data_IF_327168473860
#
_entry.id   IF_327168473860
#
_cell.length_a   1.000
_cell.length_b   1.000
_cell.length_c   1.000
_cell.angle_alpha   90.00
_cell.angle_beta   90.00
_cell.angle_gamma   90.00
#
_symmetry.space_group_name_H-M   'P 1'
#
loop_
_entity.id
_entity.type
_entity.pdbx_description
1 polymer ?
#
# COMPACT_ATOMS: atom_id res chain seq x y z
N UNK A 1 -29.64 -3.22 -9.12
CA UNK A 1 -29.62 -2.51 -10.37
C UNK A 1 -28.47 -0.52 -9.85
N UNK A 2 -27.63 -0.56 -10.35
CA UNK A 2 -26.97 0.73 -10.30
C UNK A 2 -26.70 1.00 -11.70
N UNK A 3 -27.36 1.28 -12.38
CA UNK A 3 -27.08 2.59 -14.12
C UNK A 3 -25.96 3.52 -13.25
N UNK A 4 -24.50 3.48 -13.82
CA UNK A 4 -23.84 4.24 -14.17
C UNK A 4 -24.19 5.02 -15.04
N UNK A 5 -24.62 5.97 -15.06
CA UNK A 5 -24.35 7.30 -15.94
C UNK A 5 -22.52 7.63 -15.90
N UNK A 6 -21.93 7.25 -16.76
CA UNK A 6 -21.00 7.66 -17.34
C UNK A 6 -21.48 9.04 -17.77
N UNK A 7 -20.86 9.77 -17.08
CA UNK A 7 -21.08 11.44 -17.69
C UNK A 7 -20.08 11.71 -18.48
N UNK A 8 -20.38 12.52 -19.12
CA UNK A 8 -19.32 13.19 -20.76
C UNK A 8 -18.08 13.21 -20.64
N UNK A 9 -17.68 12.88 -21.51
CA UNK A 9 -16.24 13.05 -22.34
C UNK A 9 -15.11 14.10 -21.44
N UNK A 10 -14.44 14.18 -20.43
CA UNK A 10 -13.72 15.29 -20.36
C UNK A 10 -12.41 14.95 -21.03
N UNK A 11 -12.11 15.52 -22.19
CA UNK A 11 -10.94 15.13 -22.78
C UNK A 11 -10.00 15.97 -22.08
N UNK A 12 -9.22 14.29 -21.73
CA UNK A 12 -8.04 14.62 -20.64
C UNK A 12 -7.08 15.69 -21.31
N UNK A 13 -6.49 17.03 -20.88
CA UNK A 13 -5.57 17.86 -21.81
C UNK A 13 -4.16 17.16 -21.40
N UNK A 14 -4.01 16.04 -22.27
CA UNK A 14 -2.14 16.11 -21.99
C UNK A 14 -1.70 17.39 -22.25
N UNK A 15 -0.64 17.08 -21.61
CA UNK A 15 0.39 18.53 -21.69
C UNK A 15 1.17 18.49 -22.99
N UNK A 16 1.82 19.77 -23.47
CA UNK A 16 2.40 19.31 -24.35
C UNK A 16 3.73 18.63 -24.84
N UNK A 17 4.34 18.44 -23.62
CA UNK A 17 5.29 17.35 -23.54
C UNK A 17 5.06 16.08 -23.46
N UNK A 18 3.89 15.56 -22.95
CA UNK A 18 3.02 14.01 -23.26
C UNK A 18 2.61 13.98 -24.20
N UNK A 19 2.02 14.61 -24.87
CA UNK A 19 1.37 14.92 -26.13
C UNK A 19 2.74 14.24 -27.50
N UNK A 20 4.02 15.08 -27.60
CA UNK A 20 5.14 15.19 -27.96
C UNK A 20 5.83 13.50 -27.77
N UNK A 21 5.81 13.45 -26.41
CA UNK A 21 6.35 11.45 -25.84
C UNK A 21 4.59 10.60 -26.95
N UNK A 22 4.00 10.93 -26.49
CA UNK A 22 3.19 9.82 -27.37
C UNK A 22 3.23 9.51 -29.11
N UNK A 23 3.19 10.62 -30.04
CA UNK A 23 3.56 10.78 -30.83
C UNK A 23 4.50 10.17 -31.02
N UNK A 24 5.81 10.66 -30.64
CA UNK A 24 7.41 9.70 -30.69
C UNK A 24 6.93 8.36 -30.86
N UNK A 25 6.27 7.94 -29.71
CA UNK A 25 6.25 6.55 -29.62
C UNK A 25 5.23 5.68 -30.32
N UNK A 26 4.07 6.37 -31.07
CA UNK A 26 3.23 5.84 -31.41
C UNK A 26 3.99 6.07 -33.39
N UNK A 27 4.86 6.89 -33.11
CA UNK A 27 5.28 6.71 -35.07
C UNK A 27 6.60 5.78 -34.35
N UNK A 28 7.10 5.36 -33.47
CA UNK A 28 7.97 4.24 -33.11
C UNK A 28 7.39 2.92 -33.56
N UNK A 29 6.18 2.88 -33.44
CA UNK A 29 5.65 1.16 -33.20
C UNK A 29 5.18 1.40 -35.04
N UNK A 30 4.82 1.88 -35.53
CA UNK A 30 4.08 2.43 -36.86
C UNK A 30 4.76 2.44 -37.84
N UNK A 31 6.71 2.89 -37.53
CA UNK A 31 7.48 2.02 -38.45
C UNK A 31 8.27 1.37 -38.20
N UNK A 32 8.07 0.04 -37.46
CA UNK A 32 8.77 -0.98 -36.69
C UNK A 32 8.32 -1.83 -37.92
N UNK A 33 8.86 -2.33 -38.91
CA UNK A 33 8.67 -3.48 -39.85
C UNK A 33 8.45 -4.73 -39.35
N UNK A 34 9.26 -5.21 -37.84
CA UNK A 34 9.20 -5.99 -37.38
C UNK A 34 7.44 -6.71 -36.65
N UNK A 35 6.83 -5.45 -36.78
CA UNK A 35 5.63 -5.71 -35.92
C UNK A 35 4.07 -5.86 -36.91
N UNK A 36 3.39 -7.31 -36.95
CA UNK A 36 2.29 -7.16 -37.87
C UNK A 36 1.24 -5.76 -36.81
N UNK A 37 0.37 -5.74 -38.34
CA UNK A 37 -0.85 -4.84 -38.53
C UNK A 37 -1.34 -4.73 -37.20
N UNK A 38 -1.97 -6.09 -36.83
CA UNK A 38 -2.54 -6.52 -35.55
C UNK A 38 -1.87 -6.48 -34.53
N UNK A 39 -0.34 -6.47 -34.26
CA UNK A 39 0.41 -6.03 -33.14
C UNK A 39 0.21 -4.90 -32.78
N UNK A 40 0.57 -4.05 -33.83
CA UNK A 40 0.76 -2.31 -34.15
C UNK A 40 -0.64 -1.80 -33.60
N UNK A 41 -1.71 -2.19 -33.91
CA UNK A 41 -3.22 -1.73 -33.50
C UNK A 41 -3.06 -1.95 -32.28
N UNK A 42 -2.96 -3.36 -31.73
CA UNK A 42 -3.02 -3.60 -30.22
C UNK A 42 -2.11 -2.85 -29.20
N UNK A 43 -1.13 -2.59 -29.81
CA UNK A 43 -0.16 -1.23 -28.91
C UNK A 43 -0.64 -0.07 -28.66
N UNK A 44 -1.21 0.27 -30.07
CA UNK A 44 -1.46 1.81 -30.48
C UNK A 44 -2.67 1.78 -28.75
N UNK A 45 -3.72 0.46 -28.87
CA UNK A 45 -4.84 0.96 -28.21
C UNK A 45 -4.15 0.92 -26.87
N UNK A 46 -3.18 0.13 -27.00
CA UNK A 46 -2.75 -0.08 -25.39
C UNK A 46 -2.29 1.23 -24.82
N UNK A 47 -1.59 2.13 -25.63
CA UNK A 47 -0.94 3.55 -25.36
C UNK A 47 -2.40 4.32 -25.23
N UNK A 48 -3.26 4.11 -26.49
CA UNK A 48 -4.32 4.65 -25.77
C UNK A 48 -5.42 4.62 -24.39
N UNK A 49 -5.83 3.83 -24.18
CA UNK A 49 -6.03 3.07 -22.51
C UNK A 49 -4.85 3.94 -21.39
N UNK A 50 -3.67 3.54 -21.52
CA UNK A 50 -2.62 4.00 -20.53
C UNK A 50 -2.56 5.82 -20.47
N UNK A 51 -2.57 6.58 -21.81
CA UNK A 51 -2.87 7.94 -21.52
C UNK A 51 -4.59 8.42 -21.22
N UNK A 52 -5.55 7.58 -20.73
CA UNK A 52 -7.26 7.64 -20.94
C UNK A 52 -7.37 7.59 -19.61
N UNK A 53 -6.34 6.94 -18.51
CA UNK A 53 -6.49 7.22 -17.27
C UNK A 53 -5.38 6.93 -16.49
N UNK A 54 -5.02 8.57 -15.48
CA UNK A 54 -3.98 8.86 -15.44
C UNK A 54 -4.24 8.39 -13.65
N UNK A 55 -5.07 7.74 -13.26
CA UNK A 55 -5.10 7.41 -11.58
C UNK A 55 -5.47 5.75 -11.95
N UNK A 56 -5.15 5.08 -10.57
CA UNK A 56 -4.85 3.90 -9.73
C UNK A 56 -6.06 3.47 -9.21
N UNK A 57 -7.42 3.12 -8.65
CA UNK A 57 -7.91 3.25 -7.17
C UNK A 57 -7.63 1.82 -6.97
N UNK A 58 -6.57 1.15 -6.07
CA UNK A 58 -6.78 -0.41 -5.88
C UNK A 58 -7.65 -0.68 -4.48
N UNK A 59 -8.55 -1.17 -4.38
CA UNK A 59 -9.17 -1.58 -3.11
C UNK A 59 -9.13 -2.89 -2.99
N UNK A 60 -8.16 -3.52 -1.96
CA UNK A 60 -8.09 -4.67 -1.40
C UNK A 60 -8.44 -4.97 0.26
N UNK A 61 -9.47 -5.80 0.14
CA UNK A 61 -10.05 -6.62 1.12
C UNK A 61 -9.41 -7.77 1.92
N UNK A 62 -8.38 -7.62 3.25
CA UNK A 62 -7.35 -8.53 3.45
C UNK A 62 -6.48 -9.16 2.35
N UNK A 63 -5.85 -8.19 2.34
CA UNK A 63 -4.78 -8.55 1.48
C UNK A 63 -3.77 -10.03 1.97
N UNK A 64 -4.08 -9.98 3.15
CA UNK A 64 -3.06 -10.95 4.09
C UNK A 64 -3.95 -12.26 4.44
N UNK A 65 -5.70 -12.83 3.72
CA UNK A 65 -5.89 -13.24 3.93
C UNK A 65 -5.54 -15.16 3.61
N UNK A 66 -5.24 -16.06 4.31
CA UNK A 66 -4.46 -17.20 4.27
C UNK A 66 -3.21 -16.95 3.96
N UNK A 67 -2.78 -16.37 4.19
CA UNK A 67 -1.08 -16.21 3.59
C UNK A 67 -0.18 -16.15 5.10
N UNK A 68 0.98 -16.84 5.21
CA UNK A 68 1.86 -16.65 5.98
C UNK A 68 2.34 -15.45 6.15
N UNK A 69 2.97 -15.09 7.57
CA UNK A 69 3.55 -13.56 8.07
C UNK A 69 4.98 -12.87 7.03
N UNK A 70 5.44 -13.84 6.23
CA UNK A 70 6.68 -13.49 5.52
C UNK A 70 5.39 -13.83 4.09
N UNK A 71 4.67 -14.39 3.74
CA UNK A 71 3.90 -13.74 2.38
C UNK A 71 3.35 -12.57 2.53
N UNK A 72 2.52 -12.18 3.45
CA UNK A 72 1.81 -11.13 4.08
C UNK A 72 3.15 -9.82 3.47
N UNK A 73 3.98 -9.94 4.10
CA UNK A 73 5.35 -8.88 4.16
C UNK A 73 5.34 -8.35 2.08
N UNK A 74 5.26 -9.78 1.14
CA UNK A 74 6.05 -9.38 0.09
C UNK A 74 4.53 -9.27 -0.80
N UNK A 75 3.49 -9.34 -0.62
CA UNK A 75 1.93 -8.91 -1.20
C UNK A 75 2.06 -6.98 -0.60
N UNK A 76 2.29 -6.84 0.72
CA UNK A 76 1.82 -5.64 1.17
C UNK A 76 3.14 -4.66 0.06
N UNK A 77 4.01 -4.86 0.18
CA UNK A 77 5.40 -4.68 -0.56
C UNK A 77 5.40 -3.98 -2.12
N UNK A 78 4.57 -5.28 -2.64
CA UNK A 78 3.89 -5.14 -3.96
C UNK A 78 2.61 -4.37 -4.64
N UNK A 79 1.62 -3.78 -3.40
CA UNK A 79 0.99 -3.47 -3.29
C UNK A 79 1.10 -2.10 -3.22
N UNK A 80 2.20 -1.56 -2.10
CA UNK A 80 3.25 0.01 -1.91
C UNK A 80 4.16 0.26 -3.03
N UNK A 81 4.61 -0.48 -3.79
CA UNK A 81 5.60 -0.66 -5.00
C UNK A 81 4.91 0.49 -6.34
N UNK A 82 3.43 -1.03 -6.62
CA UNK A 82 2.71 -0.80 -7.83
C UNK A 82 1.74 0.59 -7.33
N UNK A 83 1.57 1.08 -6.02
CA UNK A 83 0.86 2.48 -5.71
C UNK A 83 1.84 3.74 -5.95
N UNK A 84 2.83 2.82 -6.21
CA UNK A 84 3.79 4.69 -5.87
C UNK A 84 4.23 4.77 -7.29
N UNK A 85 3.76 3.57 -7.93
CA UNK A 85 4.10 4.15 -9.70
C UNK A 85 3.56 5.51 -10.48
N UNK A 86 2.65 6.13 -9.62
CA UNK A 86 1.61 7.65 -9.88
C UNK A 86 1.22 7.87 -8.64
N UNK A 87 1.40 9.47 -8.89
CA UNK A 87 1.20 9.92 -7.67
C UNK A 87 -0.51 10.43 -7.27
N UNK A 88 -0.84 9.96 -8.41
CA UNK A 88 -2.06 10.30 -8.77
C UNK A 88 -2.80 8.63 -8.28
N UNK A 89 -2.24 7.53 -7.99
CA UNK A 89 -2.64 6.54 -7.41
C UNK A 89 -2.95 6.46 -6.09
N UNK A 90 -4.25 5.81 -5.82
CA UNK A 90 -4.61 5.06 -4.55
C UNK A 90 -4.60 3.80 -4.30
N UNK A 91 -4.30 3.41 -3.21
CA UNK A 91 -4.35 2.11 -2.24
C UNK A 91 -5.39 2.32 -1.10
N UNK A 92 -6.47 1.65 -1.43
CA UNK A 92 -7.45 1.57 0.18
C UNK A 92 -6.97 -0.20 -0.04
N UNK A 93 -7.52 -0.72 1.89
CA UNK A 93 -6.94 -1.87 2.16
C UNK A 93 -7.64 -2.21 3.15
N UNK A 94 -8.36 -3.51 3.19
CA UNK A 94 -8.62 -3.69 5.41
C UNK A 94 -7.90 -4.63 5.56
N UNK A 95 -7.88 -4.82 6.83
CA UNK A 95 -6.73 -5.87 7.00
C UNK A 95 -7.50 -5.97 8.79
N UNK A 96 -7.69 -7.42 9.32
CA UNK A 96 -7.40 -7.84 10.93
C UNK A 96 -5.88 -8.55 11.24
N UNK A 97 -4.86 -8.32 10.81
CA UNK A 97 -4.00 -9.23 10.94
C UNK A 97 -2.75 -8.16 11.76
N UNK A 98 -2.32 -8.42 12.46
CA UNK A 98 -0.95 -7.32 13.80
C UNK A 98 -0.22 -7.23 12.68
N UNK A 99 0.80 -8.09 11.98
CA UNK A 99 1.65 -8.59 10.91
C UNK A 99 1.60 -7.47 9.48
N UNK A 100 0.40 -7.36 9.25
CA UNK A 100 -0.12 -5.88 8.43
C UNK A 100 0.43 -4.77 8.36
N UNK A 101 0.15 -4.29 9.80
CA UNK A 101 -0.05 -3.00 10.61
C UNK A 101 1.26 -2.98 10.49
N UNK A 102 1.93 -4.15 11.53
CA UNK A 102 3.82 -3.67 11.83
C UNK A 102 4.66 -3.31 10.63
N UNK A 103 4.12 -4.10 9.83
CA UNK A 103 4.80 -4.25 8.43
C UNK A 103 4.06 -2.04 7.64
N UNK A 104 3.24 -2.41 8.06
CA UNK A 104 3.08 -0.49 6.93
C UNK A 104 3.97 0.39 8.54
N UNK A 105 3.97 0.21 9.59
CA UNK A 105 4.67 0.95 10.14
C UNK A 105 5.74 0.80 10.21
N UNK A 106 6.48 -0.11 9.75
CA UNK A 106 7.93 -0.37 9.26
C UNK A 106 8.55 0.37 8.31
N UNK A 107 7.75 0.91 7.17
CA UNK A 107 7.55 1.69 5.93
C UNK A 107 7.46 2.53 6.15
N UNK A 108 6.56 3.14 7.06
CA UNK A 108 6.35 4.61 7.40
C UNK A 108 8.09 5.34 8.33
N UNK A 109 8.44 4.36 9.09
CA UNK A 109 9.90 4.09 9.73
C UNK A 109 10.84 4.57 9.19
N UNK A 110 10.48 3.56 7.69
CA UNK A 110 11.55 3.61 6.68
C UNK A 110 12.12 5.16 6.29
N UNK A 111 10.52 5.66 5.86
CA UNK A 111 10.45 7.02 5.24
C UNK A 111 11.01 8.08 6.40
N UNK A 112 10.52 8.13 7.27
CA UNK A 112 11.41 8.94 8.68
C UNK A 112 12.53 8.62 8.80
N UNK A 113 13.32 7.72 9.05
CA UNK A 113 14.43 7.29 9.23
C UNK A 113 15.55 7.29 7.79
N UNK A 114 15.16 7.29 6.69
CA UNK A 114 15.79 8.26 4.99
C UNK A 114 15.41 9.81 5.31
N UNK A 115 14.60 10.15 5.39
CA UNK A 115 14.01 12.12 5.62
C UNK A 115 15.46 12.73 6.73
N UNK A 116 15.58 12.22 7.73
CA UNK A 116 16.68 12.81 8.47
C UNK A 116 18.23 11.88 8.85
N UNK A 117 18.11 10.83 7.70
CA UNK A 117 19.37 10.61 7.58
C UNK A 117 20.65 10.78 6.60
N UNK A 118 21.65 11.09 7.56
CA UNK A 118 22.96 11.47 6.32
C UNK A 118 23.03 10.75 5.08
N UNK A 119 24.23 11.18 4.17
CA UNK A 119 24.25 10.60 3.03
C UNK A 119 24.82 8.98 3.10
N UNK A 120 25.53 8.58 3.94
CA UNK A 120 26.28 7.33 4.16
C UNK A 120 25.38 6.72 5.15
N UNK A 121 24.39 6.72 6.12
CA UNK A 121 23.49 6.00 6.98
C UNK A 121 21.79 6.02 5.62
N UNK A 122 21.57 6.62 4.65
CA UNK A 122 20.61 7.03 3.43
C UNK A 122 21.21 5.70 2.96
N UNK A 123 22.24 4.97 2.32
CA UNK A 123 22.53 3.97 1.97
C UNK A 123 22.01 2.43 2.99
N UNK A 124 22.58 3.01 4.11
CA UNK A 124 22.17 1.74 5.11
C UNK A 124 20.67 1.61 5.16
N UNK A 125 20.21 2.62 5.49
CA UNK A 125 18.80 2.09 5.39
C UNK A 125 17.83 1.26 3.95
N UNK A 126 18.58 2.19 2.88
CA UNK A 126 17.56 1.73 1.80
C UNK A 126 18.34 0.04 1.29
N UNK A 127 19.32 -0.31 2.11
CA UNK A 127 19.72 -1.80 2.15
C UNK A 127 18.62 -2.57 3.28
N UNK A 128 17.99 -1.48 4.14
CA UNK A 128 17.21 -2.47 5.12
C UNK A 128 15.73 -2.28 4.68
N UNK A 129 15.30 -1.46 4.32
CA UNK A 129 14.50 -1.27 3.18
C UNK A 129 14.35 0.12 2.14
N UNK A 130 14.05 -0.35 0.63
CA UNK A 130 14.46 0.17 -0.43
C UNK A 130 13.41 1.27 -0.28
N UNK A 131 14.12 2.16 -0.98
CA UNK A 131 12.74 3.56 -0.73
C UNK A 131 11.68 3.21 -1.53
N UNK A 132 11.61 2.84 -2.40
CA UNK A 132 10.37 1.86 -3.40
C UNK A 132 9.22 1.44 -2.55
N UNK A 133 9.53 0.76 -1.41
CA UNK A 133 8.53 0.54 -0.39
C UNK A 133 8.48 1.62 1.11
N UNK A 134 9.08 2.08 0.99
CA UNK A 134 8.73 3.22 1.77
C UNK A 134 7.42 4.21 1.94
N UNK A 135 6.73 4.34 3.23
CA UNK A 135 5.35 5.59 2.62
C UNK A 135 6.17 6.60 3.48
N UNK A 136 5.42 7.81 3.64
CA UNK A 136 5.38 9.27 3.76
C UNK A 136 4.19 8.97 5.04
N UNK A 137 4.81 9.55 5.69
CA UNK A 137 3.72 10.16 6.15
C UNK A 137 2.62 10.57 6.19
N UNK A 138 2.37 11.40 5.27
CA UNK A 138 1.47 12.35 4.76
C UNK A 138 0.58 11.94 3.58
N UNK A 139 1.20 11.00 3.52
CA UNK A 139 0.87 9.78 2.25
C UNK A 139 -0.42 8.85 2.19
N UNK A 140 -0.68 8.55 4.06
CA UNK A 140 -1.16 7.53 4.46
C UNK A 140 -2.27 8.18 5.73
N UNK A 141 -3.63 7.66 5.46
CA UNK A 141 -4.49 7.88 6.78
C UNK A 141 -4.77 6.26 6.80
N UNK A 142 -4.86 6.05 8.44
CA UNK A 142 -5.63 4.62 8.35
C UNK A 142 -6.60 5.26 9.55
N UNK A 143 -7.91 3.88 9.70
CA UNK A 143 -8.64 3.99 10.40
C UNK A 143 -9.30 3.18 11.00
N UNK A 144 -9.74 3.05 12.03
CA UNK A 144 -10.57 1.88 13.33
C UNK A 144 -11.93 2.25 13.11
N UNK A 145 -12.78 1.07 12.51
CA UNK A 145 -14.15 0.87 12.99
C UNK A 145 -14.54 0.15 13.85
N UNK A 146 -15.41 0.59 14.43
CA UNK A 146 -15.87 0.08 16.08
C UNK A 146 -17.27 0.28 16.19
N UNK A 147 -18.10 -1.02 16.33
CA UNK A 147 -19.55 -1.12 16.66
C UNK A 147 -19.96 -0.40 18.15
N UNK A 148 -18.89 -0.37 18.71
CA UNK A 148 -19.48 0.33 20.19
C UNK A 148 -18.87 1.60 20.68
N UNK A 149 -18.62 2.58 19.72
CA UNK A 149 -18.00 4.00 19.82
C UNK A 149 -19.21 4.62 19.64
N UNK A 150 -19.14 5.43 19.97
CA UNK A 150 -19.96 6.47 19.53
C UNK A 150 -19.41 7.16 18.11
N UNK A 151 -18.49 7.48 17.65
CA UNK A 151 -17.88 7.71 17.27
C UNK A 151 -17.75 6.21 15.91
N UNK A 152 -18.55 5.54 14.85
CA UNK A 152 -18.09 4.90 14.18
C UNK A 152 -17.05 4.71 13.35
N UNK A 153 -15.86 5.45 12.78
CA UNK A 153 -14.86 5.64 12.49
C UNK A 153 -13.89 6.55 13.46
N UNK A 154 -12.47 6.11 13.33
CA UNK A 154 -11.74 6.92 14.38
C UNK A 154 -10.43 6.93 13.20
N UNK A 155 -9.75 7.65 13.67
CA UNK A 155 -8.26 7.82 13.09
C UNK A 155 -7.40 6.45 13.87
N UNK A 156 -6.68 5.99 13.37
CA UNK A 156 -5.52 4.93 13.89
C UNK A 156 -4.14 5.21 13.80
N UNK A 157 -4.42 6.70 13.39
CA UNK A 157 -2.57 7.22 13.23
C UNK A 157 -2.67 7.93 14.55
N UNK A 158 -1.27 8.35 15.50
CA UNK A 158 -1.22 8.51 16.49
C UNK A 158 -0.78 9.92 16.33
N UNK A 159 -0.50 10.76 16.86
CA UNK A 159 -0.89 12.53 15.99
C UNK A 159 0.83 13.16 16.78
N UNK A 160 1.62 12.08 17.55
CA UNK A 160 2.87 12.13 17.75
C UNK A 160 3.94 11.52 17.08
N UNK A 161 3.50 10.35 16.71
CA UNK A 161 4.63 9.45 16.04
C UNK A 161 4.53 9.27 14.39
N UNK A 162 3.09 9.67 14.42
CA UNK A 162 3.05 9.05 12.72
C UNK A 162 2.63 7.75 12.14
N UNK A 163 2.47 7.10 13.56
CA UNK A 163 2.48 5.43 13.05
C UNK A 163 0.98 5.21 13.25
N UNK A 164 0.66 4.16 13.00
CA UNK A 164 -0.70 3.36 12.88
C UNK A 164 -0.72 2.71 14.52
N UNK A 165 -1.40 3.59 15.18
CA UNK A 165 -1.07 3.01 16.85
C UNK A 165 -1.85 1.56 17.15
N UNK A 166 -1.58 1.36 18.53
CA UNK A 166 -2.20 0.07 19.19
C UNK A 166 -3.77 -0.35 18.60
N UNK A 167 -4.16 -1.44 18.37
CA UNK A 167 -5.45 -1.83 17.89
C UNK A 167 -5.74 -2.86 18.70
N UNK A 168 -7.20 -3.33 18.71
CA UNK A 168 -7.14 -4.23 19.59
C UNK A 168 -6.53 -5.60 19.39
N UNK A 169 -5.99 -5.74 18.22
CA UNK A 169 -5.86 -6.85 17.98
C UNK A 169 -4.16 -7.16 18.73
N UNK A 170 -3.68 -5.97 19.09
CA UNK A 170 -2.17 -5.74 19.91
C UNK A 170 -3.12 -6.13 21.27
N UNK A 171 -4.10 -5.79 21.66
CA UNK A 171 -4.68 -6.35 23.21
C UNK A 171 -4.83 -7.25 23.36
N UNK A 172 -5.64 -7.89 22.49
CA UNK A 172 -6.04 -9.30 22.40
C UNK A 172 -4.50 -10.52 22.65
N UNK A 173 -3.45 -10.02 21.70
CA UNK A 173 -2.48 -10.97 22.12
C UNK A 173 -2.17 -10.60 23.57
N UNK A 174 -2.34 -9.91 23.99
CA UNK A 174 -1.23 -9.07 25.35
C UNK A 174 -2.36 -10.22 26.38
N UNK A 175 -3.74 -10.22 25.86
CA UNK A 175 -4.43 -10.44 27.15
C UNK A 175 -4.16 -12.56 26.90
N UNK A 176 -3.94 -12.99 26.03
CA UNK A 176 -3.60 -14.47 25.97
C UNK A 176 -2.30 -14.52 26.87
N UNK A 177 -1.31 -13.57 26.33
CA UNK A 177 -0.25 -14.08 26.94
C UNK A 177 -0.73 -13.69 28.36
N UNK A 178 -1.10 -12.85 28.98
CA UNK A 178 -1.26 -12.22 30.52
C UNK A 178 -2.14 -13.69 31.05
N UNK A 179 -2.61 -14.49 30.48
CA UNK A 179 -3.61 -15.69 30.68
C UNK A 179 -2.24 -17.04 30.51
N UNK A 180 -1.97 -16.71 29.89
CA UNK A 180 -0.46 -17.87 29.94
C UNK A 180 0.09 -17.65 30.84
N UNK A 181 0.61 -16.40 30.76
CA UNK A 181 1.39 -16.66 31.96
C UNK A 181 0.95 -16.85 33.13
N UNK A 182 -0.05 -16.38 34.08
CA UNK A 182 -0.89 -16.97 35.58
C UNK A 182 -1.12 -18.11 35.50
N UNK A 183 -1.29 -18.94 34.07
CA UNK A 183 -1.66 -20.51 34.14
C UNK A 183 -0.55 -20.94 34.60
N UNK A 184 1.02 -20.19 33.64
CA UNK A 184 2.49 -20.76 33.61
C UNK A 184 2.44 -20.94 35.19
N UNK A 185 2.73 -19.62 36.14
CA UNK A 185 2.77 -19.24 37.21
C UNK A 185 2.27 -20.42 38.06
N UNK A 186 0.68 -20.80 38.21
CA UNK A 186 0.36 -21.67 38.62
C UNK A 186 0.91 -23.05 38.88
N UNK A 187 0.99 -23.48 37.32
CA UNK A 187 1.56 -24.76 37.25
C UNK A 187 3.37 -24.95 37.45
N UNK A 188 4.24 -23.93 37.78
CA UNK A 188 5.42 -24.08 38.41
C UNK A 188 5.30 -24.40 39.92
N UNK A 189 4.04 -23.75 40.52
CA UNK A 189 3.54 -23.80 42.01
C UNK A 189 3.94 -25.08 42.16
N UNK A 190 2.90 -26.30 41.14
CA UNK A 190 3.22 -27.42 41.38
C UNK A 190 3.86 -28.26 41.30
N UNK A 191 5.15 -27.67 40.40
CA UNK A 191 5.99 -28.79 40.55
C UNK A 191 7.07 -28.46 41.71
N UNK A 192 7.40 -27.56 42.06
CA UNK A 192 8.14 -27.11 43.77
C UNK A 192 7.46 -27.58 44.96
N UNK A 193 6.69 -28.27 44.61
CA UNK A 193 5.62 -29.42 45.79
C UNK A 193 6.45 -31.00 45.28
#
# INVERSE_FOLDING_TARGET
FLSSKVSDKEEIKLSKEEKDKLEKRVAEIMQNDEYSDSIKDMMIRQLSYANRYNQLINIVEEPELNLFPRSQMEVLKSLVYNNASSDENMLVFTTHSPYSLAIVNTMIMGAKAYANASAGQRRLIENILPVKFQINEEDIAAYRLSSSDASYCQSAINPNTGLVSKNELDSASGDIMRIFNSLYQCYAKTLAR
#
